data_IF_717345266544
#
_entry.id   IF_717345266544
#
_cell.length_a   1.000
_cell.length_b   1.000
_cell.length_c   1.000
_cell.angle_alpha   90.00
_cell.angle_beta   90.00
_cell.angle_gamma   90.00
#
_symmetry.space_group_name_H-M   'P 1'
#
loop_
_entity.id
_entity.type
_entity.pdbx_description
1 polymer ?
2 polymer ?
3 non-polymer ?
4 water ?
#
loop_
_entity_poly.entity_id
_entity_poly.type
_entity_poly.pdbx_seq_one_letter_code
_entity_poly.pdbx_strand_id
1 'polyribonucleotide' 'UGCUGUUUU' ?
#
# COMPACT_ATOMS: atom_id res chain seq x y z
N UNK C 6 27.20 -9.64 39.30
CA UNK C 6 26.83 -8.39 40.03
C UNK C 6 25.41 -8.02 39.66
N UNK C 7 24.53 -7.90 40.65
CA UNK C 7 23.13 -7.64 40.31
C UNK C 7 22.86 -6.29 39.64
N UNK C 8 23.56 -5.23 40.04
CA UNK C 8 23.50 -3.97 39.30
C UNK C 8 23.85 -4.15 37.82
N UNK C 9 24.93 -4.91 37.57
CA UNK C 9 25.39 -5.23 36.22
C UNK C 9 24.33 -5.92 35.38
N UNK C 10 23.67 -6.92 35.98
CA UNK C 10 22.61 -7.66 35.30
C UNK C 10 21.37 -6.80 35.10
N UNK C 12 21.39 -3.60 34.69
CA UNK C 12 21.70 -2.63 33.65
C UNK C 12 21.58 -3.22 32.25
N UNK C 13 22.04 -4.45 32.07
CA UNK C 13 21.84 -5.16 30.80
C UNK C 13 20.36 -5.38 30.46
N UNK C 14 19.56 -5.74 31.46
CA UNK C 14 18.11 -5.90 31.25
C UNK C 14 17.43 -4.60 30.83
N UNK C 15 17.73 -3.52 31.56
CA UNK C 15 17.16 -2.22 31.24
C UNK C 15 17.49 -1.75 29.81
N UNK C 16 18.71 -2.01 29.33
CA UNK C 16 19.05 -1.68 27.93
C UNK C 16 18.16 -2.38 26.90
N UNK C 17 17.89 -3.66 27.16
CA UNK C 17 17.02 -4.47 26.31
C UNK C 17 15.59 -3.94 26.31
N UNK C 18 15.10 -3.56 27.50
CA UNK C 18 13.79 -2.94 27.67
C UNK C 18 13.63 -1.65 26.82
N UNK C 19 14.60 -0.74 26.93
CA UNK C 19 14.64 0.49 26.12
C UNK C 19 14.52 0.21 24.62
N UNK C 20 15.41 -0.65 24.12
CA UNK C 20 15.40 -1.05 22.70
C UNK C 20 14.07 -1.64 22.22
N UNK C 21 13.44 -2.48 23.05
CA UNK C 21 12.16 -3.09 22.67
C UNK C 21 11.03 -2.07 22.56
N UNK C 22 10.91 -1.22 23.58
CA UNK C 22 9.84 -0.19 23.58
C UNK C 22 10.04 0.82 22.44
N UNK C 23 11.30 1.19 22.23
CA UNK C 23 11.73 2.14 21.20
C UNK C 23 11.44 1.56 19.80
N UNK C 24 11.54 0.25 19.64
CA UNK C 24 11.07 -0.39 18.38
C UNK C 24 9.55 -0.28 18.18
N UNK C 25 8.75 -0.62 19.19
CA UNK C 25 7.31 -0.55 19.05
C UNK C 25 6.82 0.84 18.67
N UNK C 26 7.36 1.91 19.28
CA UNK C 26 6.95 3.28 18.99
C UNK C 26 7.70 3.91 17.81
N UNK C 27 8.49 3.10 17.09
CA UNK C 27 9.42 3.57 16.06
C UNK C 27 8.87 3.71 14.64
N UNK C 28 9.67 4.32 13.75
CA UNK C 28 9.25 4.59 12.36
C UNK C 28 8.91 3.33 11.54
N UNK C 29 9.47 2.18 11.92
CA UNK C 29 9.26 0.92 11.18
C UNK C 29 8.23 -0.06 11.74
N UNK C 30 7.54 0.33 12.81
CA UNK C 30 6.42 -0.44 13.37
C UNK C 30 5.13 0.36 13.60
N UNK C 31 5.24 1.53 14.25
CA UNK C 31 4.05 2.32 14.64
C UNK C 31 3.03 2.58 13.51
N UNK C 32 3.51 3.01 12.33
CA UNK C 32 2.52 3.32 11.29
C UNK C 32 1.74 2.11 10.76
N UNK C 33 2.20 0.90 11.07
CA UNK C 33 1.52 -0.32 10.60
C UNK C 33 0.89 -1.15 11.73
N UNK C 34 0.88 -0.61 12.95
CA UNK C 34 0.41 -1.30 14.16
C UNK C 34 -0.98 -0.83 14.59
N UNK C 35 -2.04 -1.48 14.12
CA UNK C 35 -3.42 -1.06 14.42
C UNK C 35 -3.73 -1.00 15.92
N UNK C 36 -3.27 -2.01 16.67
CA UNK C 36 -3.55 -2.12 18.10
C UNK C 36 -2.91 -0.98 18.90
N UNK C 37 -1.64 -0.69 18.62
CA UNK C 37 -0.94 0.42 19.26
C UNK C 37 -1.53 1.77 18.86
N UNK C 38 -1.90 1.91 17.59
CA UNK C 38 -2.51 3.16 17.15
C UNK C 38 -3.80 3.45 17.90
N UNK C 39 -4.64 2.43 18.06
CA UNK C 39 -5.87 2.56 18.85
C UNK C 39 -5.57 3.24 20.19
N UNK C 40 -4.66 2.68 20.96
CA UNK C 40 -4.30 3.21 22.28
C UNK C 40 -3.76 4.66 22.30
N UNK C 41 -3.01 5.05 21.28
CA UNK C 41 -2.36 6.38 21.18
C UNK C 41 -3.30 7.55 20.86
N UNK C 42 -4.55 7.27 20.53
CA UNK C 42 -5.50 8.33 20.18
C UNK C 42 -6.14 8.92 21.43
N UNK C 43 -6.17 8.11 22.49
CA UNK C 43 -7.04 8.34 23.64
C UNK C 43 -6.63 9.47 24.59
N UNK C 44 -5.34 9.76 24.75
CA UNK C 44 -4.97 11.00 25.45
C UNK C 44 -3.57 11.55 25.19
N UNK C 45 -3.50 12.32 24.10
CA UNK C 45 -2.33 13.15 23.77
C UNK C 45 -1.06 12.30 23.66
N UNK C 46 -1.23 11.07 23.17
CA UNK C 46 -0.10 10.17 22.92
C UNK C 46 0.22 9.20 24.05
N UNK C 47 -0.30 9.48 25.24
CA UNK C 47 -0.08 8.65 26.43
C UNK C 47 -0.70 7.23 26.37
N UNK C 48 0.06 6.20 26.72
CA UNK C 48 -0.39 4.80 26.79
C UNK C 48 -0.03 4.17 28.14
N UNK C 49 -1.02 3.57 28.85
CA UNK C 49 -0.81 3.03 30.20
C UNK C 49 0.18 1.88 30.21
N UNK C 50 1.03 1.83 31.22
CA UNK C 50 1.91 0.68 31.41
C UNK C 50 1.18 -0.67 31.54
N UNK C 51 -0.08 -0.67 32.03
CA UNK C 51 -0.86 -1.92 32.13
C UNK C 51 -1.20 -2.54 30.77
N UNK C 52 -1.27 -1.71 29.72
CA UNK C 52 -1.44 -2.18 28.34
C UNK C 52 -0.09 -2.61 27.73
N UNK C 54 2.54 -3.92 29.03
CA UNK C 54 3.08 -5.23 29.46
C UNK C 54 2.37 -6.43 28.82
N UNK C 55 1.29 -6.18 28.07
CA UNK C 55 0.63 -7.24 27.30
C UNK C 55 1.38 -7.59 26.02
N UNK C 56 2.34 -6.74 25.65
CA UNK C 56 3.14 -6.94 24.43
C UNK C 56 4.16 -8.05 24.74
N UNK C 57 4.21 -9.09 23.91
CA UNK C 57 4.89 -10.34 24.27
C UNK C 57 6.39 -10.25 24.51
N UNK C 58 7.17 -9.59 23.65
CA UNK C 58 8.62 -9.49 23.88
C UNK C 58 8.95 -8.67 25.13
N UNK C 59 8.22 -7.60 25.37
CA UNK C 59 8.33 -6.86 26.65
C UNK C 59 7.96 -7.69 27.89
N UNK C 60 6.87 -8.44 27.82
CA UNK C 60 6.38 -9.27 28.93
C UNK C 60 7.48 -10.24 29.38
N UNK C 61 8.21 -10.80 28.42
CA UNK C 61 9.26 -11.77 28.73
C UNK C 61 10.45 -11.17 29.49
N UNK C 62 10.70 -9.88 29.29
CA UNK C 62 11.80 -9.15 29.95
C UNK C 62 11.40 -8.75 31.38
N UNK C 63 10.23 -8.14 31.50
CA UNK C 63 9.69 -7.70 32.82
C UNK C 63 8.19 -7.39 32.80
N UNK C 64 7.53 -7.60 33.95
CA UNK C 64 6.22 -7.00 34.19
C UNK C 64 6.19 -5.95 35.34
N UNK C 65 7.36 -5.54 35.84
CA UNK C 65 7.51 -4.58 36.94
C UNK C 65 7.52 -3.14 36.40
N UNK C 66 6.53 -2.33 36.79
CA UNK C 66 6.42 -0.94 36.33
C UNK C 66 7.63 -0.08 36.73
N UNK C 67 8.09 -0.26 37.97
CA UNK C 67 9.29 0.41 38.49
C UNK C 67 10.55 0.25 37.64
N UNK C 68 10.80 -0.98 37.17
CA UNK C 68 11.92 -1.32 36.27
C UNK C 68 11.81 -0.67 34.87
N UNK C 69 10.60 -0.68 34.32
CA UNK C 69 10.36 0.02 33.03
C UNK C 69 10.67 1.51 33.13
N UNK C 70 10.12 2.17 34.15
CA UNK C 70 10.34 3.61 34.34
C UNK C 70 11.82 3.93 34.54
N UNK C 71 12.53 3.10 35.30
CA UNK C 71 13.95 3.36 35.53
C UNK C 71 14.73 3.24 34.22
N UNK C 72 14.44 2.19 33.46
CA UNK C 72 15.06 1.95 32.15
C UNK C 72 14.95 3.16 31.22
N UNK C 73 13.71 3.62 30.98
CA UNK C 73 13.46 4.72 30.03
C UNK C 73 14.06 6.06 30.49
N UNK C 74 14.16 6.26 31.80
CA UNK C 74 14.76 7.48 32.35
C UNK C 74 16.25 7.63 32.01
N UNK C 75 16.92 6.53 31.70
CA UNK C 75 18.36 6.51 31.48
C UNK C 75 18.73 6.30 30.01
N UNK C 76 17.72 6.29 29.15
CA UNK C 76 17.91 6.01 27.72
C UNK C 76 18.67 7.15 27.06
N UNK C 77 19.55 6.77 26.12
CA UNK C 77 20.33 7.73 25.34
C UNK C 77 19.62 8.14 24.05
N UNK C 78 18.53 7.46 23.72
CA UNK C 78 17.83 7.74 22.46
C UNK C 78 16.94 8.97 22.50
N UNK C 79 16.48 9.37 23.68
CA UNK C 79 15.62 10.56 23.80
C UNK C 79 14.27 10.47 23.07
N UNK C 80 13.71 9.27 22.95
CA UNK C 80 12.49 9.09 22.15
C UNK C 80 11.21 9.11 23.01
N UNK C 82 8.89 9.67 26.59
CA UNK C 82 8.63 10.49 27.79
C UNK C 82 7.80 9.71 28.82
N UNK C 83 7.90 10.09 30.11
CA UNK C 83 7.16 9.43 31.19
C UNK C 83 6.20 10.41 31.87
N UNK C 84 4.98 9.99 32.16
CA UNK C 84 3.95 10.88 32.73
C UNK C 84 4.30 11.33 34.14
N UNK C 85 3.69 12.42 34.60
CA UNK C 85 3.96 12.90 35.96
C UNK C 85 3.74 11.87 37.07
N UNK C 86 2.74 11.00 36.91
CA UNK C 86 2.45 10.05 37.98
C UNK C 86 3.13 8.70 37.74
N UNK C 87 3.91 8.62 36.66
CA UNK C 87 4.72 7.47 36.28
C UNK C 87 3.97 6.18 35.92
N UNK C 88 2.72 6.33 35.50
CA UNK C 88 1.86 5.21 35.08
C UNK C 88 1.69 5.05 33.57
N UNK C 89 2.15 6.06 32.80
CA UNK C 89 1.94 6.12 31.36
C UNK C 89 3.18 6.62 30.63
N UNK C 90 3.32 6.26 29.35
CA UNK C 90 4.44 6.69 28.49
C UNK C 90 4.00 7.13 27.07
N UNK C 91 4.84 7.87 26.34
CA UNK C 91 4.49 8.37 25.01
C UNK C 91 5.74 8.64 24.18
N UNK C 92 5.63 8.62 22.85
CA UNK C 92 6.64 9.19 21.95
C UNK C 92 6.59 10.72 22.09
N UNK C 93 7.75 11.34 22.25
CA UNK C 93 7.85 12.79 22.41
C UNK C 93 7.32 13.60 21.22
N UNK C 94 6.62 14.72 21.45
CA UNK C 94 6.17 15.56 20.32
C UNK C 94 7.29 16.28 19.58
N UNK C 95 8.51 16.24 20.13
CA UNK C 95 9.70 16.70 19.42
C UNK C 95 10.17 15.72 18.33
N UNK C 96 9.63 14.51 18.32
CA UNK C 96 10.09 13.45 17.41
C UNK C 96 8.90 12.95 16.59
N UNK C 97 8.38 13.77 15.66
CA UNK C 97 7.23 13.27 14.91
C UNK C 97 7.61 12.17 13.90
N UNK C 98 6.63 11.36 13.49
CA UNK C 98 6.83 10.39 12.42
C UNK C 98 7.15 11.06 11.07
N UNK C 99 8.10 10.51 10.30
CA UNK C 99 8.41 11.12 8.99
C UNK C 99 7.22 11.21 8.03
N UNK C 100 7.13 12.31 7.28
CA UNK C 100 6.19 12.45 6.17
C UNK C 100 6.67 11.47 5.10
N UNK C 101 5.76 10.64 4.60
CA UNK C 101 6.13 9.58 3.66
C UNK C 101 6.11 10.12 2.22
N UNK C 102 7.19 10.81 1.86
CA UNK C 102 7.37 11.50 0.57
C UNK C 102 8.26 10.67 -0.36
N UNK C 103 8.33 11.04 -1.65
CA UNK C 103 9.30 10.39 -2.55
C UNK C 103 10.73 10.44 -1.99
N UNK C 104 11.16 11.60 -1.48
CA UNK C 104 12.51 11.70 -0.93
C UNK C 104 12.77 10.76 0.27
N UNK C 105 11.80 10.61 1.16
CA UNK C 105 11.91 9.61 2.23
C UNK C 105 12.01 8.15 1.75
N UNK C 106 11.13 7.74 0.84
CA UNK C 106 11.13 6.34 0.39
C UNK C 106 12.42 6.03 -0.38
N UNK C 107 12.92 6.99 -1.15
CA UNK C 107 14.17 6.74 -1.90
C UNK C 107 15.37 6.53 -0.96
N UNK C 108 15.37 7.31 0.13
CA UNK C 108 16.44 7.33 1.11
C UNK C 108 16.48 6.00 1.87
N UNK C 109 15.32 5.54 2.33
CA UNK C 109 15.16 4.22 2.99
C UNK C 109 15.58 3.07 2.05
N UNK C 110 15.10 3.09 0.80
CA UNK C 110 15.42 2.00 -0.16
C UNK C 110 16.92 1.84 -0.40
N UNK C 111 17.62 2.97 -0.46
CA UNK C 111 19.06 2.98 -0.74
C UNK C 111 19.89 2.36 0.40
N UNK C 112 19.27 2.14 1.56
CA UNK C 112 19.96 1.51 2.70
C UNK C 112 19.26 0.23 3.19
N UNK C 113 18.44 -0.36 2.32
CA UNK C 113 17.76 -1.63 2.57
C UNK C 113 18.48 -2.75 1.79
N UNK C 114 18.53 -3.94 2.38
CA UNK C 114 19.34 -5.08 1.92
C UNK C 114 18.55 -6.41 2.02
N UNK C 115 18.66 -7.25 0.99
CA UNK C 115 18.17 -8.66 0.99
C UNK C 115 19.25 -9.69 1.35
N UNK C 116 18.97 -10.61 2.28
CA UNK C 116 19.90 -11.69 2.62
C UNK C 116 19.16 -13.05 2.59
N UNK C 117 19.72 -14.02 1.86
CA UNK C 117 19.17 -15.38 1.74
C UNK C 117 20.18 -16.46 2.15
N UNK C 118 19.75 -17.40 2.99
CA UNK C 118 20.58 -18.55 3.36
C UNK C 118 20.47 -19.03 4.80
N UNK C 119 19.54 -18.44 5.56
CA UNK C 119 19.26 -18.89 6.93
C UNK C 119 18.43 -20.18 6.94
N UNK C 120 18.64 -21.07 7.92
CA UNK C 120 17.77 -22.26 8.02
C UNK C 120 16.31 -21.91 8.31
N UNK C 121 15.38 -22.78 7.93
CA UNK C 121 13.97 -22.47 8.10
C UNK C 121 13.54 -22.48 9.57
N UNK C 122 14.31 -23.16 10.41
CA UNK C 122 14.08 -23.18 11.86
C UNK C 122 14.70 -22.02 12.65
N UNK C 123 15.36 -21.07 11.99
CA UNK C 123 15.97 -19.94 12.68
C UNK C 123 14.95 -18.99 13.33
N UNK C 124 15.29 -18.43 14.49
CA UNK C 124 14.43 -17.50 15.21
C UNK C 124 14.84 -16.02 15.03
N UNK C 125 13.96 -15.08 15.35
CA UNK C 125 14.35 -13.67 15.37
C UNK C 125 15.55 -13.44 16.28
N UNK C 126 15.53 -14.06 17.45
CA UNK C 126 16.68 -14.06 18.37
C UNK C 126 17.98 -14.51 17.69
N UNK C 127 17.93 -15.62 16.95
CA UNK C 127 19.08 -16.13 16.17
C UNK C 127 19.62 -15.11 15.15
N UNK C 128 18.73 -14.46 14.42
CA UNK C 128 19.12 -13.50 13.40
C UNK C 128 19.70 -12.24 14.03
N UNK C 129 19.09 -11.76 15.11
CA UNK C 129 19.62 -10.58 15.83
C UNK C 129 21.03 -10.84 16.34
N UNK C 130 21.26 -12.02 16.89
CA UNK C 130 22.60 -12.34 17.39
C UNK C 130 23.63 -12.27 16.26
N UNK C 131 23.30 -12.90 15.13
CA UNK C 131 24.22 -12.92 13.98
C UNK C 131 24.57 -11.51 13.50
N UNK C 132 23.60 -10.60 13.54
CA UNK C 132 23.76 -9.22 13.09
C UNK C 132 24.52 -8.29 14.03
N UNK C 133 24.77 -8.73 15.26
CA UNK C 133 25.38 -7.91 16.31
C UNK C 133 26.61 -7.09 15.92
N UNK C 134 27.51 -7.63 15.10
CA UNK C 134 28.71 -6.82 14.85
C UNK C 134 28.76 -6.29 13.41
N UNK C 135 27.58 -6.18 12.81
CA UNK C 135 27.48 -5.90 11.37
C UNK C 135 27.10 -4.45 11.03
N UNK C 136 26.88 -3.62 12.04
CA UNK C 136 26.40 -2.23 11.87
C UNK C 136 25.01 -2.02 12.46
N UNK C 137 24.61 -0.76 12.62
CA UNK C 137 23.36 -0.42 13.30
C UNK C 137 22.16 -0.75 12.40
N UNK C 138 21.31 -1.67 12.85
CA UNK C 138 20.12 -2.15 12.11
C UNK C 138 18.87 -1.54 12.77
N UNK C 139 17.96 -1.00 11.96
CA UNK C 139 16.71 -0.40 12.41
C UNK C 139 15.46 -1.27 12.23
N UNK C 140 15.49 -2.24 11.31
CA UNK C 140 14.36 -3.15 11.09
C UNK C 140 14.83 -4.47 10.49
N UNK C 141 14.20 -5.56 10.90
CA UNK C 141 14.40 -6.91 10.37
C UNK C 141 13.02 -7.45 9.94
N UNK C 142 12.87 -7.80 8.65
CA UNK C 142 11.61 -8.38 8.15
C UNK C 142 11.82 -9.84 7.73
N UNK C 144 10.93 -13.00 5.85
CA UNK C 144 10.06 -13.33 4.72
C UNK C 144 9.37 -14.68 4.83
N UNK C 145 8.05 -14.70 4.60
CA UNK C 145 7.21 -15.88 4.84
C UNK C 145 6.30 -16.27 3.67
N UNK C 146 5.92 -17.55 3.62
CA UNK C 146 4.93 -18.05 2.66
C UNK C 146 3.51 -17.65 3.06
N UNK C 147 2.56 -17.97 2.19
CA UNK C 147 1.13 -17.84 2.48
C UNK C 147 0.72 -18.39 3.84
N UNK C 148 1.29 -19.54 4.20
CA UNK C 148 0.88 -20.24 5.42
C UNK C 148 1.81 -19.94 6.59
N UNK C 149 2.60 -18.88 6.41
CA UNK C 149 3.44 -18.26 7.44
C UNK C 149 4.74 -18.98 7.80
N UNK C 150 5.16 -19.94 6.99
CA UNK C 150 6.46 -20.61 7.17
C UNK C 150 7.61 -19.68 6.76
N UNK C 151 8.73 -19.72 7.49
CA UNK C 151 9.88 -18.85 7.19
C UNK C 151 10.56 -19.35 5.93
N UNK C 152 10.75 -18.44 4.97
CA UNK C 152 11.42 -18.76 3.71
C UNK C 152 12.94 -18.94 3.81
N UNK C 153 13.56 -18.43 4.87
CA UNK C 153 15.02 -18.44 4.95
C UNK C 153 15.73 -17.22 4.38
N UNK C 154 14.95 -16.24 3.92
CA UNK C 154 15.43 -14.91 3.49
C UNK C 154 14.82 -13.75 4.29
N UNK C 155 15.53 -12.62 4.41
CA UNK C 155 15.09 -11.44 5.16
C UNK C 155 15.34 -10.12 4.39
N UNK C 156 14.63 -9.05 4.74
CA UNK C 156 15.03 -7.68 4.41
C UNK C 156 15.48 -6.98 5.71
N UNK C 157 16.55 -6.18 5.61
CA UNK C 157 17.06 -5.42 6.76
C UNK C 157 17.25 -3.94 6.37
N UNK C 158 16.95 -3.03 7.29
CA UNK C 158 17.19 -1.60 7.07
C UNK C 158 18.32 -1.10 7.95
N UNK C 159 19.37 -0.53 7.33
CA UNK C 159 20.49 0.07 8.06
C UNK C 159 20.29 1.55 8.44
N UNK C 160 21.08 2.01 9.40
CA UNK C 160 21.01 3.40 9.85
C UNK C 160 21.47 4.40 8.79
N UNK C 161 22.41 3.99 7.92
CA UNK C 161 22.93 4.87 6.87
C UNK C 161 23.36 4.12 5.60
N UNK C 162 23.53 4.85 4.50
CA UNK C 162 24.04 4.24 3.27
C UNK C 162 25.48 3.73 3.46
N UNK C 163 26.24 4.43 4.30
CA UNK C 163 27.63 4.07 4.57
C UNK C 163 27.72 2.70 5.24
N UNK C 164 26.90 2.46 6.25
CA UNK C 164 26.83 1.16 6.93
C UNK C 164 26.34 0.02 6.03
N UNK C 165 25.36 0.31 5.18
CA UNK C 165 24.79 -0.69 4.26
C UNK C 165 25.83 -1.13 3.24
N UNK C 166 26.54 -0.15 2.67
CA UNK C 166 27.62 -0.44 1.74
C UNK C 166 28.73 -1.29 2.36
N UNK C 167 29.14 -0.97 3.59
CA UNK C 167 30.20 -1.72 4.26
C UNK C 167 29.84 -3.19 4.41
N UNK C 168 28.60 -3.45 4.83
CA UNK C 168 28.03 -4.81 4.89
C UNK C 168 27.96 -5.51 3.53
N UNK C 169 27.37 -4.88 2.52
CA UNK C 169 27.21 -5.54 1.21
C UNK C 169 28.54 -5.89 0.53
N UNK C 170 29.57 -5.06 0.71
CA UNK C 170 30.86 -5.26 0.03
C UNK C 170 31.84 -6.21 0.71
N UNK C 171 31.49 -6.72 1.90
CA UNK C 171 32.27 -7.71 2.65
C UNK C 171 32.11 -9.11 2.05
N UNK C 172 33.23 -9.77 1.69
CA UNK C 172 33.16 -10.88 0.74
C UNK C 172 32.78 -12.30 1.18
N UNK C 173 33.16 -12.75 2.36
CA UNK C 173 32.97 -14.18 2.65
C UNK C 173 31.97 -14.51 3.74
N UNK C 174 30.76 -13.97 3.65
CA UNK C 174 29.83 -14.07 4.76
C UNK C 174 29.01 -15.36 4.80
N UNK C 175 28.93 -15.93 6.00
CA UNK C 175 28.23 -17.20 6.23
C UNK C 175 27.39 -17.14 7.48
N UNK C 176 26.33 -17.96 7.52
CA UNK C 176 25.65 -18.31 8.77
C UNK C 176 26.00 -19.77 9.06
N UNK C 177 26.77 -19.96 10.12
CA UNK C 177 27.33 -21.27 10.46
C UNK C 177 28.05 -21.88 9.26
N UNK C 178 27.58 -22.99 8.70
CA UNK C 178 28.27 -23.61 7.58
C UNK C 178 27.93 -23.06 6.19
N UNK C 179 26.86 -22.27 6.08
CA UNK C 179 26.32 -21.95 4.76
C UNK C 179 26.55 -20.55 4.21
N UNK C 180 26.88 -20.49 2.91
CA UNK C 180 27.18 -19.26 2.19
C UNK C 180 25.89 -18.44 1.99
N UNK C 181 25.98 -17.13 2.17
CA UNK C 181 24.81 -16.26 2.02
C UNK C 181 24.82 -15.51 0.68
N UNK C 182 23.64 -15.27 0.12
CA UNK C 182 23.50 -14.37 -1.03
C UNK C 182 23.06 -13.00 -0.50
N UNK C 183 23.80 -11.95 -0.82
CA UNK C 183 23.55 -10.61 -0.25
C UNK C 183 23.43 -9.58 -1.38
N UNK C 184 22.27 -8.92 -1.46
CA UNK C 184 22.00 -7.94 -2.52
C UNK C 184 21.35 -6.64 -2.00
N UNK C 185 21.64 -5.50 -2.61
CA UNK C 185 20.81 -4.31 -2.31
C UNK C 185 19.37 -4.58 -2.76
N UNK C 186 18.39 -4.05 -2.01
CA UNK C 186 16.98 -4.34 -2.32
C UNK C 186 16.67 -3.94 -3.76
N UNK C 187 17.33 -2.88 -4.19
CA UNK C 187 17.28 -2.36 -5.54
C UNK C 187 17.60 -3.46 -6.58
N UNK C 188 18.61 -4.27 -6.26
CA UNK C 188 19.03 -5.42 -7.07
C UNK C 188 18.21 -6.70 -6.94
N UNK C 189 17.39 -6.81 -5.89
CA UNK C 189 16.49 -7.96 -5.77
C UNK C 189 15.20 -7.71 -6.55
N UNK C 190 14.54 -8.78 -7.00
CA UNK C 190 13.21 -8.72 -7.61
C UNK C 190 12.35 -9.92 -7.20
N UNK D 7 -29.92 -0.20 -38.06
CA UNK D 7 -28.90 -1.22 -37.69
C UNK D 7 -27.50 -0.64 -37.61
N UNK D 8 -27.31 0.53 -38.22
CA UNK D 8 -26.02 1.23 -38.22
C UNK D 8 -25.83 2.06 -36.95
N UNK D 9 -26.80 2.90 -36.64
CA UNK D 9 -26.90 3.59 -35.35
C UNK D 9 -26.69 2.64 -34.18
N UNK D 10 -27.34 1.47 -34.23
CA UNK D 10 -27.20 0.43 -33.21
C UNK D 10 -25.80 -0.17 -33.10
N UNK D 12 -23.13 1.49 -34.07
CA UNK D 12 -22.35 2.62 -33.54
C UNK D 12 -22.37 2.72 -32.01
N UNK D 13 -23.56 2.55 -31.43
CA UNK D 13 -23.71 2.60 -29.98
C UNK D 13 -22.98 1.43 -29.32
N UNK D 14 -23.06 0.24 -29.91
CA UNK D 14 -22.35 -0.92 -29.39
C UNK D 14 -20.83 -0.76 -29.47
N UNK D 15 -20.33 -0.22 -30.58
CA UNK D 15 -18.89 0.04 -30.73
C UNK D 15 -18.36 1.06 -29.69
N UNK D 16 -19.12 2.13 -29.45
CA UNK D 16 -18.77 3.08 -28.37
C UNK D 16 -18.56 2.39 -27.01
N UNK D 17 -19.50 1.51 -26.64
CA UNK D 17 -19.43 0.79 -25.36
C UNK D 17 -18.25 -0.19 -25.27
N UNK D 18 -17.96 -0.88 -26.37
CA UNK D 18 -16.80 -1.78 -26.44
C UNK D 18 -15.50 -1.01 -26.20
N UNK D 19 -15.31 0.10 -26.90
CA UNK D 19 -14.12 0.95 -26.72
C UNK D 19 -13.95 1.39 -25.25
N UNK D 20 -15.03 1.87 -24.64
CA UNK D 20 -14.96 2.32 -23.25
C UNK D 20 -14.55 1.22 -22.26
N UNK D 21 -15.08 0.01 -22.45
CA UNK D 21 -14.84 -1.06 -21.48
C UNK D 21 -13.40 -1.55 -21.57
N UNK D 22 -12.88 -1.65 -22.80
CA UNK D 22 -11.49 -2.08 -23.01
C UNK D 22 -10.50 -1.03 -22.51
N UNK D 23 -10.79 0.24 -22.81
CA UNK D 23 -10.01 1.38 -22.34
C UNK D 23 -9.98 1.47 -20.80
N UNK D 24 -11.07 1.07 -20.11
CA UNK D 24 -11.04 0.97 -18.64
C UNK D 24 -10.03 -0.10 -18.18
N UNK D 25 -10.08 -1.30 -18.78
CA UNK D 25 -9.22 -2.39 -18.32
C UNK D 25 -7.73 -2.05 -18.44
N UNK D 26 -7.38 -1.41 -19.56
CA UNK D 26 -5.98 -1.05 -19.88
C UNK D 26 -5.61 0.33 -19.32
N UNK D 27 -6.51 0.94 -18.53
CA UNK D 27 -6.34 2.35 -18.10
C UNK D 27 -5.62 2.54 -16.76
N UNK D 28 -5.38 3.82 -16.40
CA UNK D 28 -4.56 4.20 -15.25
C UNK D 28 -5.09 3.72 -13.89
N UNK D 29 -6.38 3.39 -13.83
CA UNK D 29 -6.98 2.99 -12.56
C UNK D 29 -7.02 1.46 -12.35
N UNK D 30 -7.24 0.70 -13.42
CA UNK D 30 -7.26 -0.75 -13.30
C UNK D 30 -5.92 -1.46 -13.49
N UNK D 31 -5.19 -1.13 -14.55
CA UNK D 31 -4.04 -1.93 -14.99
C UNK D 31 -2.96 -2.12 -13.93
N UNK D 32 -2.55 -1.05 -13.21
CA UNK D 32 -1.52 -1.23 -12.19
C UNK D 32 -1.82 -2.22 -11.06
N UNK D 33 -3.09 -2.45 -10.75
CA UNK D 33 -3.47 -3.41 -9.71
C UNK D 33 -4.10 -4.70 -10.21
N UNK D 34 -4.03 -4.96 -11.52
CA UNK D 34 -4.67 -6.14 -12.15
C UNK D 34 -3.63 -7.25 -12.35
N UNK D 35 -3.53 -8.16 -11.38
CA UNK D 35 -2.52 -9.22 -11.43
C UNK D 35 -2.57 -10.02 -12.74
N UNK D 36 -3.76 -10.50 -13.12
CA UNK D 36 -3.90 -11.27 -14.36
C UNK D 36 -3.46 -10.48 -15.60
N UNK D 37 -3.91 -9.24 -15.72
CA UNK D 37 -3.61 -8.49 -16.94
C UNK D 37 -2.13 -8.09 -17.00
N UNK D 38 -1.55 -7.69 -15.89
CA UNK D 38 -0.12 -7.38 -15.83
C UNK D 38 0.78 -8.52 -16.31
N UNK D 39 0.36 -9.74 -16.01
CA UNK D 39 1.09 -10.95 -16.37
C UNK D 39 1.05 -11.14 -17.88
N UNK D 40 -0.10 -10.88 -18.48
CA UNK D 40 -0.32 -11.04 -19.91
C UNK D 40 0.52 -10.04 -20.72
N UNK D 41 0.61 -8.81 -20.24
CA UNK D 41 1.30 -7.74 -20.92
C UNK D 41 2.83 -7.88 -20.91
N UNK D 42 3.38 -8.77 -20.10
CA UNK D 42 4.83 -9.03 -20.12
C UNK D 42 5.27 -10.08 -21.15
N UNK D 43 4.32 -10.86 -21.67
CA UNK D 43 4.63 -12.01 -22.52
C UNK D 43 5.09 -11.68 -23.94
N UNK D 44 4.51 -10.64 -24.54
CA UNK D 44 4.70 -10.39 -25.97
C UNK D 44 4.70 -8.88 -26.26
N UNK D 45 5.51 -8.11 -25.53
CA UNK D 45 5.66 -6.67 -25.75
C UNK D 45 4.37 -5.85 -25.68
N UNK D 46 3.53 -6.18 -24.71
CA UNK D 46 2.24 -5.50 -24.61
C UNK D 46 1.07 -6.24 -25.20
N UNK D 47 1.31 -7.03 -26.25
CA UNK D 47 0.24 -7.67 -27.03
C UNK D 47 -0.53 -8.77 -26.26
N UNK D 48 -1.86 -8.69 -26.29
CA UNK D 48 -2.75 -9.69 -25.66
C UNK D 48 -3.75 -10.26 -26.69
N UNK D 49 -3.80 -11.60 -26.87
CA UNK D 49 -4.72 -12.14 -27.86
C UNK D 49 -6.19 -11.84 -27.58
N UNK D 50 -6.99 -11.64 -28.63
CA UNK D 50 -8.44 -11.47 -28.45
C UNK D 50 -9.11 -12.69 -27.80
N UNK D 51 -8.58 -13.90 -27.98
CA UNK D 51 -9.19 -15.06 -27.31
C UNK D 51 -9.04 -15.01 -25.79
N UNK D 52 -8.04 -14.29 -25.30
CA UNK D 52 -7.95 -14.00 -23.87
C UNK D 52 -8.89 -12.86 -23.42
N UNK D 54 -11.82 -12.00 -24.49
CA UNK D 54 -13.22 -12.42 -24.38
C UNK D 54 -13.52 -13.18 -23.09
N UNK D 55 -12.49 -13.47 -22.30
CA UNK D 55 -12.68 -14.05 -20.97
C UNK D 55 -13.03 -13.03 -19.87
N UNK D 56 -12.96 -11.73 -20.17
CA UNK D 56 -13.32 -10.62 -19.26
C UNK D 56 -14.85 -10.44 -19.33
N UNK D 57 -15.57 -10.66 -18.22
CA UNK D 57 -17.03 -10.82 -18.25
C UNK D 57 -17.82 -9.67 -18.90
N UNK D 58 -17.49 -8.42 -18.57
CA UNK D 58 -18.26 -7.28 -19.07
C UNK D 58 -18.04 -7.05 -20.58
N UNK D 59 -16.83 -7.31 -21.07
CA UNK D 59 -16.61 -7.30 -22.52
C UNK D 59 -17.41 -8.41 -23.24
N UNK D 60 -17.29 -9.64 -22.75
CA UNK D 60 -18.10 -10.80 -23.21
C UNK D 60 -19.62 -10.52 -23.37
N UNK D 61 -20.21 -9.82 -22.39
CA UNK D 61 -21.61 -9.39 -22.39
C UNK D 61 -22.02 -8.55 -23.60
N UNK D 62 -21.10 -7.71 -24.06
CA UNK D 62 -21.24 -6.85 -25.25
C UNK D 62 -21.05 -7.62 -26.56
N UNK D 63 -19.97 -8.38 -26.67
CA UNK D 63 -19.64 -9.18 -27.86
C UNK D 63 -18.56 -10.26 -27.58
N UNK D 64 -18.60 -11.33 -28.37
CA UNK D 64 -17.47 -12.28 -28.45
C UNK D 64 -16.94 -12.37 -29.89
N UNK D 65 -17.46 -11.54 -30.80
CA UNK D 65 -17.06 -11.48 -32.22
C UNK D 65 -15.79 -10.64 -32.42
N UNK D 66 -14.69 -11.29 -32.81
CA UNK D 66 -13.41 -10.59 -32.97
C UNK D 66 -13.48 -9.49 -34.02
N UNK D 67 -14.26 -9.71 -35.07
CA UNK D 67 -14.36 -8.72 -36.15
C UNK D 67 -15.00 -7.43 -35.68
N UNK D 68 -16.01 -7.54 -34.80
CA UNK D 68 -16.66 -6.38 -34.18
C UNK D 68 -15.72 -5.60 -33.23
N UNK D 69 -14.95 -6.31 -32.40
CA UNK D 69 -13.94 -5.66 -31.53
C UNK D 69 -12.90 -4.83 -32.33
N UNK D 70 -12.38 -5.41 -33.41
CA UNK D 70 -11.39 -4.76 -34.28
C UNK D 70 -11.97 -3.49 -34.94
N UNK D 71 -13.17 -3.62 -35.50
CA UNK D 71 -13.85 -2.48 -36.14
C UNK D 71 -14.03 -1.34 -35.11
N UNK D 72 -14.48 -1.69 -33.90
CA UNK D 72 -14.72 -0.74 -32.82
C UNK D 72 -13.48 0.07 -32.41
N UNK D 73 -12.40 -0.63 -32.09
CA UNK D 73 -11.13 0.03 -31.75
C UNK D 73 -10.53 0.85 -32.90
N UNK D 74 -10.77 0.43 -34.15
CA UNK D 74 -10.23 1.14 -35.31
C UNK D 74 -10.82 2.54 -35.42
N UNK D 75 -11.95 2.74 -34.75
CA UNK D 75 -12.68 4.02 -34.77
C UNK D 75 -12.68 4.85 -33.49
N UNK D 76 -12.01 4.37 -32.45
CA UNK D 76 -11.87 5.17 -31.22
C UNK D 76 -11.14 6.49 -31.40
N UNK D 77 -11.64 7.55 -30.75
CA UNK D 77 -10.96 8.84 -30.72
C UNK D 77 -10.03 8.97 -29.51
N UNK D 78 -10.03 7.96 -28.64
CA UNK D 78 -9.20 7.99 -27.44
C UNK D 78 -7.71 7.81 -27.73
N UNK D 79 -7.40 7.17 -28.85
CA UNK D 79 -6.05 6.78 -29.26
C UNK D 79 -5.20 6.12 -28.16
N UNK D 80 -5.80 5.20 -27.42
CA UNK D 80 -5.05 4.47 -26.39
C UNK D 80 -4.56 3.12 -26.91
N UNK D 82 -3.84 -0.15 -29.68
CA UNK D 82 -3.32 -0.48 -31.02
C UNK D 82 -3.77 -1.90 -31.40
N UNK D 83 -3.95 -2.15 -32.70
CA UNK D 83 -4.31 -3.50 -33.19
C UNK D 83 -3.16 -4.12 -34.00
N UNK D 84 -2.88 -5.41 -33.84
CA UNK D 84 -1.77 -6.03 -34.56
C UNK D 84 -2.01 -6.06 -36.08
N UNK D 85 -0.92 -6.16 -36.85
CA UNK D 85 -0.96 -6.38 -38.30
C UNK D 85 -1.89 -7.53 -38.75
N UNK D 86 -1.81 -8.69 -38.10
CA UNK D 86 -2.66 -9.85 -38.41
C UNK D 86 -4.04 -9.89 -37.73
N UNK D 87 -4.31 -8.84 -36.96
CA UNK D 87 -5.60 -8.50 -36.35
C UNK D 87 -6.06 -9.44 -35.24
N UNK D 88 -5.13 -10.21 -34.68
CA UNK D 88 -5.46 -11.20 -33.65
C UNK D 88 -5.22 -10.74 -32.20
N UNK D 89 -4.57 -9.59 -32.00
CA UNK D 89 -4.17 -9.16 -30.67
C UNK D 89 -4.16 -7.63 -30.54
N UNK D 90 -4.21 -7.11 -29.32
CA UNK D 90 -4.33 -5.67 -29.08
C UNK D 90 -3.38 -5.26 -27.95
N UNK D 91 -2.96 -3.99 -27.87
CA UNK D 91 -2.13 -3.47 -26.76
C UNK D 91 -2.35 -1.99 -26.45
N UNK D 92 -1.97 -1.58 -25.25
CA UNK D 92 -1.88 -0.15 -24.89
C UNK D 92 -0.65 0.43 -25.61
N UNK D 93 -0.82 1.59 -26.22
CA UNK D 93 0.28 2.16 -27.04
C UNK D 93 1.54 2.49 -26.21
N UNK D 94 2.75 2.24 -26.78
CA UNK D 94 3.93 2.65 -26.04
C UNK D 94 4.12 4.17 -25.95
N UNK D 95 3.34 4.93 -26.72
CA UNK D 95 3.37 6.40 -26.59
C UNK D 95 2.57 6.90 -25.39
N UNK D 96 1.85 6.00 -24.72
CA UNK D 96 1.02 6.32 -23.56
C UNK D 96 1.45 5.50 -22.34
N UNK D 97 2.58 5.88 -21.71
CA UNK D 97 3.11 5.12 -20.59
C UNK D 97 2.21 5.34 -19.36
N UNK D 98 2.24 4.41 -18.40
CA UNK D 98 1.47 4.61 -17.16
C UNK D 98 2.10 5.76 -16.35
N UNK D 99 1.29 6.57 -15.65
CA UNK D 99 1.90 7.62 -14.82
C UNK D 99 2.89 7.07 -13.80
N UNK D 100 4.00 7.78 -13.56
CA UNK D 100 4.84 7.49 -12.40
C UNK D 100 4.11 7.93 -11.11
N UNK D 101 3.99 7.06 -10.11
CA UNK D 101 3.21 7.38 -8.91
C UNK D 101 4.02 8.24 -7.92
N UNK D 102 4.16 9.53 -8.20
CA UNK D 102 4.92 10.48 -7.38
C UNK D 102 4.00 11.25 -6.41
N UNK D 103 4.56 12.09 -5.54
CA UNK D 103 3.72 12.97 -4.69
C UNK D 103 2.85 13.94 -5.52
N UNK D 104 3.44 14.52 -6.56
CA UNK D 104 2.65 15.39 -7.48
C UNK D 104 1.44 14.71 -8.13
N UNK D 105 1.64 13.50 -8.67
CA UNK D 105 0.54 12.69 -9.20
C UNK D 105 -0.56 12.39 -8.16
N UNK D 106 -0.18 11.84 -7.02
CA UNK D 106 -1.17 11.53 -5.97
C UNK D 106 -1.98 12.75 -5.51
N UNK D 107 -1.34 13.92 -5.36
CA UNK D 107 -2.08 15.12 -4.99
C UNK D 107 -3.10 15.52 -6.07
N UNK D 108 -2.71 15.40 -7.33
CA UNK D 108 -3.53 15.79 -8.48
C UNK D 108 -4.80 14.94 -8.52
N UNK D 109 -4.65 13.63 -8.38
CA UNK D 109 -5.81 12.72 -8.29
C UNK D 109 -6.74 13.00 -7.06
N UNK D 110 -6.16 13.19 -5.89
CA UNK D 110 -6.94 13.39 -4.64
C UNK D 110 -7.85 14.63 -4.72
N UNK D 111 -7.35 15.70 -5.34
CA UNK D 111 -8.13 16.92 -5.53
C UNK D 111 -9.30 16.82 -6.52
N UNK D 112 -9.37 15.72 -7.28
CA UNK D 112 -10.56 15.45 -8.10
C UNK D 112 -11.31 14.15 -7.76
N UNK D 113 -11.13 13.65 -6.54
CA UNK D 113 -11.84 12.46 -6.04
C UNK D 113 -12.93 12.84 -5.04
N UNK D 114 -14.08 12.17 -5.11
CA UNK D 114 -15.32 12.52 -4.39
C UNK D 114 -15.92 11.27 -3.72
N UNK D 115 -16.41 11.40 -2.49
CA UNK D 115 -17.14 10.35 -1.73
C UNK D 115 -18.65 10.64 -1.78
N UNK D 116 -19.50 9.63 -2.03
CA UNK D 116 -20.96 9.81 -2.11
C UNK D 116 -21.62 8.68 -1.34
N UNK D 117 -22.50 9.03 -0.39
CA UNK D 117 -23.21 8.07 0.44
C UNK D 117 -24.73 8.18 0.31
N UNK D 118 -25.42 7.03 0.20
CA UNK D 118 -26.88 7.01 0.17
C UNK D 118 -27.57 6.16 -0.87
N UNK D 119 -26.80 5.41 -1.67
CA UNK D 119 -27.37 4.45 -2.63
C UNK D 119 -27.92 3.23 -1.90
N UNK D 120 -29.00 2.62 -2.43
CA UNK D 120 -29.49 1.37 -1.83
C UNK D 120 -28.49 0.23 -1.99
N UNK D 121 -28.55 -0.74 -1.09
CA UNK D 121 -27.56 -1.81 -1.07
C UNK D 121 -27.64 -2.81 -2.23
N UNK D 122 -28.73 -2.75 -2.98
CA UNK D 122 -28.92 -3.65 -4.12
C UNK D 122 -28.69 -2.96 -5.47
N UNK D 123 -28.21 -1.73 -5.43
CA UNK D 123 -27.80 -1.03 -6.65
C UNK D 123 -26.57 -1.68 -7.32
N UNK D 124 -26.61 -1.76 -8.65
CA UNK D 124 -25.51 -2.37 -9.43
C UNK D 124 -24.56 -1.32 -10.02
N UNK D 125 -23.37 -1.72 -10.49
CA UNK D 125 -22.48 -0.78 -11.21
C UNK D 125 -23.19 -0.12 -12.39
N UNK D 126 -23.99 -0.91 -13.11
CA UNK D 126 -24.83 -0.38 -14.18
C UNK D 126 -25.80 0.71 -13.67
N UNK D 127 -26.42 0.50 -12.50
CA UNK D 127 -27.37 1.50 -11.96
C UNK D 127 -26.64 2.81 -11.69
N UNK D 128 -25.45 2.70 -11.10
CA UNK D 128 -24.64 3.86 -10.70
C UNK D 128 -24.09 4.61 -11.92
N UNK D 129 -23.62 3.86 -12.91
CA UNK D 129 -23.15 4.45 -14.17
C UNK D 129 -24.28 5.26 -14.81
N UNK D 130 -25.49 4.72 -14.89
CA UNK D 130 -26.62 5.43 -15.49
C UNK D 130 -26.92 6.74 -14.75
N UNK D 131 -26.79 6.74 -13.42
CA UNK D 131 -27.02 7.94 -12.62
C UNK D 131 -25.99 9.04 -12.90
N UNK D 132 -24.75 8.62 -13.17
CA UNK D 132 -23.64 9.54 -13.40
C UNK D 132 -23.61 10.12 -14.83
N UNK D 133 -24.44 9.59 -15.72
CA UNK D 133 -24.38 9.92 -17.14
C UNK D 133 -24.10 11.39 -17.46
N UNK D 134 -24.86 12.29 -16.86
CA UNK D 134 -24.68 13.68 -17.19
C UNK D 134 -24.18 14.50 -16.01
N UNK D 135 -23.24 13.92 -15.25
CA UNK D 135 -22.65 14.64 -14.13
C UNK D 135 -21.19 15.05 -14.40
N UNK D 136 -20.70 14.84 -15.62
CA UNK D 136 -19.29 15.07 -15.93
C UNK D 136 -18.48 13.80 -16.19
N UNK D 137 -17.36 13.92 -16.89
CA UNK D 137 -16.57 12.75 -17.29
C UNK D 137 -15.93 12.07 -16.05
N UNK D 138 -16.15 10.75 -15.91
CA UNK D 138 -15.69 9.94 -14.78
C UNK D 138 -14.65 8.89 -15.22
N UNK D 139 -13.55 8.78 -14.47
CA UNK D 139 -12.47 7.83 -14.75
C UNK D 139 -12.47 6.49 -13.98
N UNK D 140 -13.10 6.46 -12.81
CA UNK D 140 -13.14 5.29 -11.94
C UNK D 140 -14.35 5.35 -11.00
N UNK D 141 -15.01 4.21 -10.77
CA UNK D 141 -16.10 4.06 -9.79
C UNK D 141 -15.66 2.93 -8.84
N UNK D 142 -15.41 3.30 -7.58
CA UNK D 142 -15.06 2.34 -6.54
C UNK D 142 -16.22 2.08 -5.56
N UNK D 144 -17.77 0.62 -2.37
CA UNK D 144 -17.19 0.18 -1.09
C UNK D 144 -17.94 -1.02 -0.50
N UNK D 145 -17.19 -1.96 0.08
CA UNK D 145 -17.75 -3.24 0.49
C UNK D 145 -17.26 -3.71 1.85
N UNK D 146 -18.12 -4.46 2.55
CA UNK D 146 -17.77 -5.14 3.80
C UNK D 146 -16.72 -6.23 3.55
N UNK D 147 -16.09 -6.74 4.61
CA UNK D 147 -15.16 -7.86 4.47
C UNK D 147 -15.82 -9.07 3.82
N UNK D 148 -17.14 -9.17 3.94
CA UNK D 148 -17.93 -10.25 3.37
C UNK D 148 -18.49 -9.94 1.97
N UNK D 149 -17.98 -8.89 1.36
CA UNK D 149 -18.27 -8.50 -0.03
C UNK D 149 -19.68 -7.99 -0.32
N UNK D 150 -20.38 -7.51 0.71
CA UNK D 150 -21.63 -6.79 0.52
C UNK D 150 -21.43 -5.29 0.25
N UNK D 151 -22.28 -4.71 -0.60
CA UNK D 151 -22.18 -3.28 -0.94
C UNK D 151 -22.69 -2.42 0.20
N UNK D 152 -21.90 -1.43 0.61
CA UNK D 152 -22.26 -0.60 1.77
C UNK D 152 -23.23 0.52 1.46
N UNK D 153 -23.39 0.85 0.17
CA UNK D 153 -24.23 1.98 -0.24
C UNK D 153 -23.47 3.28 -0.38
N UNK D 154 -22.15 3.23 -0.23
CA UNK D 154 -21.24 4.36 -0.54
C UNK D 154 -20.14 4.07 -1.58
N UNK D 155 -19.69 5.11 -2.27
CA UNK D 155 -18.68 4.98 -3.35
C UNK D 155 -17.62 6.07 -3.33
N UNK D 156 -16.45 5.82 -3.94
CA UNK D 156 -15.54 6.91 -4.35
C UNK D 156 -15.55 6.98 -5.89
N UNK D 157 -15.50 8.20 -6.42
CA UNK D 157 -15.50 8.47 -7.87
C UNK D 157 -14.31 9.37 -8.23
N UNK D 158 -13.58 9.07 -9.31
CA UNK D 158 -12.56 9.99 -9.81
C UNK D 158 -12.98 10.72 -11.09
N UNK D 159 -12.95 12.06 -11.05
CA UNK D 159 -13.31 12.92 -12.19
C UNK D 159 -12.11 13.24 -13.11
N UNK D 160 -12.44 13.64 -14.34
CA UNK D 160 -11.43 13.94 -15.34
C UNK D 160 -10.63 15.19 -14.99
N UNK D 161 -11.29 16.17 -14.38
CA UNK D 161 -10.66 17.45 -14.02
C UNK D 161 -11.17 18.02 -12.70
N UNK D 162 -10.42 18.92 -12.08
CA UNK D 162 -10.90 19.59 -10.86
C UNK D 162 -12.16 20.41 -11.14
N UNK D 163 -12.23 21.05 -12.30
CA UNK D 163 -13.41 21.83 -12.70
C UNK D 163 -14.70 21.03 -12.58
N UNK D 164 -14.72 19.83 -13.18
CA UNK D 164 -15.88 18.96 -13.15
C UNK D 164 -16.20 18.48 -11.72
N UNK D 165 -15.18 18.15 -10.95
CA UNK D 165 -15.41 17.67 -9.57
C UNK D 165 -16.09 18.73 -8.72
N UNK D 166 -15.59 19.96 -8.79
CA UNK D 166 -16.16 21.09 -8.06
C UNK D 166 -17.59 21.38 -8.47
N UNK D 167 -17.84 21.37 -9.78
CA UNK D 167 -19.20 21.59 -10.30
C UNK D 167 -20.18 20.57 -9.70
N UNK D 168 -19.76 19.31 -9.64
CA UNK D 168 -20.57 18.22 -9.10
C UNK D 168 -20.87 18.40 -7.61
N UNK D 169 -19.81 18.60 -6.83
CA UNK D 169 -19.92 18.74 -5.37
C UNK D 169 -20.75 19.97 -4.96
N UNK D 170 -20.62 21.06 -5.72
CA UNK D 170 -21.37 22.30 -5.46
C UNK D 170 -22.83 22.39 -5.95
N UNK D 171 -23.36 21.32 -6.54
CA UNK D 171 -24.79 21.24 -6.87
C UNK D 171 -25.53 20.67 -5.65
N UNK D 172 -26.47 21.44 -5.07
CA UNK D 172 -27.06 21.08 -3.78
C UNK D 172 -28.23 20.08 -3.77
N UNK D 173 -28.99 19.98 -4.84
CA UNK D 173 -30.26 19.27 -4.73
C UNK D 173 -30.30 17.77 -5.04
N UNK D 174 -29.16 17.09 -4.93
CA UNK D 174 -29.00 15.77 -5.55
C UNK D 174 -29.53 14.58 -4.74
N UNK D 175 -30.27 13.71 -5.42
CA UNK D 175 -30.92 12.53 -4.87
C UNK D 175 -30.73 11.34 -5.82
N UNK D 176 -30.70 10.12 -5.27
CA UNK D 176 -30.85 8.88 -6.06
C UNK D 176 -32.29 8.46 -5.82
N UNK D 177 -33.13 8.64 -6.83
CA UNK D 177 -34.57 8.38 -6.73
C UNK D 177 -35.21 9.27 -5.67
N UNK D 178 -35.67 8.71 -4.56
CA UNK D 178 -36.25 9.52 -3.48
C UNK D 178 -35.29 9.83 -2.33
N UNK D 179 -34.07 9.30 -2.39
CA UNK D 179 -33.15 9.39 -1.26
C UNK D 179 -32.09 10.48 -1.38
N UNK D 180 -32.02 11.34 -0.37
CA UNK D 180 -31.05 12.42 -0.32
C UNK D 180 -29.64 11.82 -0.22
N UNK D 181 -28.68 12.47 -0.87
CA UNK D 181 -27.31 11.94 -0.89
C UNK D 181 -26.36 12.83 -0.11
N UNK D 182 -25.37 12.23 0.54
CA UNK D 182 -24.29 12.96 1.21
C UNK D 182 -23.10 13.00 0.25
N UNK D 183 -22.64 14.20 -0.12
CA UNK D 183 -21.51 14.33 -1.06
C UNK D 183 -20.39 15.21 -0.49
N UNK D 184 -19.18 14.67 -0.50
CA UNK D 184 -17.99 15.35 0.01
C UNK D 184 -16.74 15.12 -0.86
N UNK D 185 -15.81 16.07 -0.91
CA UNK D 185 -14.49 15.78 -1.47
C UNK D 185 -13.79 14.72 -0.62
N UNK D 186 -12.94 13.92 -1.24
CA UNK D 186 -12.26 12.81 -0.54
C UNK D 186 -11.39 13.31 0.62
N UNK D 187 -10.78 14.49 0.47
CA UNK D 187 -10.05 15.21 1.53
C UNK D 187 -10.85 15.40 2.82
N UNK D 188 -12.17 15.48 2.69
CA UNK D 188 -13.09 15.75 3.81
C UNK D 188 -13.74 14.51 4.43
N UNK D 189 -13.48 13.33 3.87
CA UNK D 189 -13.98 12.07 4.41
C UNK D 189 -12.91 11.36 5.26
N UNK D 190 -13.32 10.87 6.41
CA UNK D 190 -12.51 10.03 7.30
C UNK D 190 -13.34 8.87 7.83
#
# INVERSE_FOLDING_TARGET
SXAENGDNEKXAALEAKICHQIEYYFGDFNLPRDKFLKEQIKLDEGWVPLEIXIKFNRLNRLTTDFNVIVEALSKSKAELXEISEDKTKIRRSPSKPLPEVTDEYKNDVKNRSVYIKGFPTDATLDDIKEWLEDKGQVLNIQXRRTLHKAFKGSIFVVFDSIESAKKFVETPGQKYKETDLLILFKDDYFAKKNE
SXAENGDNEKXAALEAKICHQIEYYFGDFNLPRDKFLKEQIKLDEGWVPLEIXIKFNRLNRLTTDFNVIVEALSKSKAELXEISEDKTKIRRSPSKPLPEVTDEYKNDVKNRSVYIKGFPTDATLDDIKEWLEDKGQVLNIQXRRTLHKAFKGSIFVVFDSIESAKKFVETPGQKYKETDLLILFKDDYFAKKNE
#
